data_IF_614724880300
#
_entry.id   IF_614724880300
#
_cell.length_a   1.000
_cell.length_b   1.000
_cell.length_c   1.000
_cell.angle_alpha   90.00
_cell.angle_beta   90.00
_cell.angle_gamma   90.00
#
_symmetry.space_group_name_H-M   'P 1'
#
loop_
_entity.id
_entity.type
_entity.pdbx_description
1 polymer ?
#
# COMPACT_ATOMS: atom_id res chain seq x y z
N UNK A 1 20.10 -11.71 6.27
CA UNK A 1 20.10 -11.27 4.55
C UNK A 1 18.78 -11.24 3.89
N UNK A 2 18.25 -10.27 3.62
CA UNK A 2 17.02 -9.85 3.03
C UNK A 2 17.34 -11.08 1.76
N UNK A 3 17.00 -11.95 1.32
CA UNK A 3 16.70 -12.85 0.23
C UNK A 3 16.31 -11.42 -1.20
N UNK A 4 17.47 -11.43 -2.27
CA UNK A 4 16.95 -10.41 -3.08
C UNK A 4 15.75 -10.74 -3.62
N UNK A 5 15.32 -11.81 -3.56
CA UNK A 5 13.86 -12.49 -4.31
C UNK A 5 12.54 -11.52 -3.58
N UNK A 6 12.79 -12.28 -1.70
CA UNK A 6 11.64 -11.22 -1.45
C UNK A 6 11.70 -9.44 -1.59
N UNK A 7 12.93 -9.04 -1.41
CA UNK A 7 12.59 -7.14 -0.99
C UNK A 7 12.27 -7.27 -3.05
N UNK A 8 12.25 -8.15 -3.60
CA UNK A 8 12.04 -8.01 -5.19
C UNK A 8 10.53 -7.88 -5.11
N UNK A 9 9.84 -8.85 -4.81
CA UNK A 9 8.52 -9.22 -4.69
C UNK A 9 7.58 -8.12 -4.07
N UNK A 10 8.69 -7.73 -2.25
CA UNK A 10 7.44 -6.24 -1.71
C UNK A 10 7.69 -5.45 -2.93
N UNK A 11 8.97 -4.64 -3.66
CA UNK A 11 8.49 -3.46 -4.46
C UNK A 11 7.55 -3.97 -5.65
N UNK A 12 7.37 -5.18 -6.26
CA UNK A 12 6.55 -5.85 -7.37
C UNK A 12 4.92 -5.38 -6.75
N UNK A 13 4.77 -5.84 -5.75
CA UNK A 13 3.61 -5.80 -4.41
C UNK A 13 3.09 -4.38 -4.36
N UNK A 14 3.69 -3.32 -3.90
CA UNK A 14 4.11 -2.44 -3.62
C UNK A 14 3.62 -0.89 -4.58
N UNK A 15 4.54 -1.82 -5.99
CA UNK A 15 3.88 -0.86 -7.46
C UNK A 15 2.11 -1.09 -7.58
N UNK A 16 1.86 -2.70 -7.95
CA UNK A 16 0.53 -3.06 -7.78
C UNK A 16 -0.62 -2.28 -7.05
N UNK A 17 0.17 -2.43 -5.43
CA UNK A 17 -1.47 -1.78 -4.98
C UNK A 17 -1.31 -0.62 -5.25
N UNK A 18 -0.51 0.23 -5.54
CA UNK A 18 -0.56 1.58 -6.00
C UNK A 18 -1.22 1.74 -6.66
N UNK A 19 -1.01 1.25 -7.92
CA UNK A 19 -1.62 1.27 -9.34
C UNK A 19 -3.09 0.71 -9.49
N UNK A 20 -3.17 -0.08 -8.18
CA UNK A 20 -5.30 -0.57 -7.87
C UNK A 20 -5.96 0.66 -7.19
N UNK A 21 -4.93 1.22 -6.22
CA UNK A 21 -5.25 2.10 -5.32
C UNK A 21 -5.57 4.28 -6.60
N UNK A 22 -4.85 3.86 -7.48
CA UNK A 22 -4.81 5.02 -8.13
C UNK A 22 -6.41 4.68 -9.52
N UNK A 23 -6.53 3.69 -9.79
CA UNK A 23 -7.84 3.28 -10.60
C UNK A 23 -9.18 3.44 -9.83
N UNK A 24 -9.16 3.17 -8.90
CA UNK A 24 -10.43 2.95 -7.74
C UNK A 24 -10.57 4.22 -7.13
N UNK A 25 -9.45 5.25 -6.64
CA UNK A 25 -9.87 6.39 -6.77
C UNK A 25 -10.30 7.30 -8.18
N UNK A 26 -9.69 7.39 -9.05
CA UNK A 26 -10.24 7.64 -10.17
C UNK A 26 -11.38 7.42 -10.82
N UNK A 27 -12.24 6.12 -9.78
CA UNK A 27 -13.75 5.75 -10.53
C UNK A 27 -14.49 6.05 -9.16
N UNK A 28 -13.84 6.63 -8.26
CA UNK A 28 -15.01 7.10 -6.96
C UNK A 28 -14.60 6.38 -5.79
N UNK A 29 -14.43 4.87 -6.07
CA UNK A 29 -14.45 3.92 -5.21
C UNK A 29 -13.48 4.44 -4.09
N UNK A 30 -13.49 5.42 -2.86
CA UNK A 30 -12.82 5.70 -1.68
C UNK A 30 -12.59 4.45 -1.02
N UNK A 31 -13.54 3.93 -0.56
CA UNK A 31 -13.59 3.02 0.88
C UNK A 31 -12.84 1.40 0.14
N UNK A 32 -12.84 1.49 -1.31
CA UNK A 32 -12.03 0.59 -2.16
C UNK A 32 -10.41 0.92 -2.02
N UNK A 33 -10.20 2.38 -1.83
CA UNK A 33 -8.94 2.83 -2.21
C UNK A 33 -8.53 2.91 -0.36
N UNK A 34 -9.15 2.90 0.41
CA UNK A 34 -8.77 2.46 1.88
C UNK A 34 -8.57 1.24 2.06
N UNK A 35 -9.63 -0.19 2.02
CA UNK A 35 -8.76 -1.10 1.93
C UNK A 35 -7.46 -1.86 1.77
N UNK A 36 -7.21 -1.31 -0.02
CA UNK A 36 -5.61 -1.68 -0.53
C UNK A 36 -4.91 -0.75 0.41
N UNK A 37 -4.97 0.35 1.10
CA UNK A 37 -4.22 1.28 1.67
C UNK A 37 -3.82 0.14 2.75
N UNK A 38 -4.48 -0.55 3.69
CA UNK A 38 -4.88 -1.17 4.56
C UNK A 38 -3.81 -2.49 4.70
N UNK A 39 -4.67 -3.22 3.26
CA UNK A 39 -3.41 -4.06 2.98
C UNK A 39 -1.85 -3.44 2.69
N UNK A 40 -1.79 -2.53 1.86
CA UNK A 40 -0.39 -1.94 1.75
C UNK A 40 0.26 -1.63 3.15
N UNK A 41 -0.58 -1.21 3.96
CA UNK A 41 0.36 -0.95 5.41
C UNK A 41 0.73 -2.13 5.85
N UNK A 42 0.15 -3.18 6.03
CA UNK A 42 0.96 -4.25 6.44
C UNK A 42 1.95 -4.86 5.62
N UNK A 43 2.11 -4.81 5.13
CA UNK A 43 3.52 -5.13 3.63
C UNK A 43 4.60 -4.12 4.39
N UNK A 44 4.21 -3.05 3.94
CA UNK A 44 4.82 -1.77 5.23
C UNK A 44 5.69 -1.84 6.18
N UNK A 45 5.16 -2.80 7.33
CA UNK A 45 4.89 -2.69 8.64
C UNK A 45 5.83 -3.91 8.35
N UNK A 46 5.93 -4.98 7.54
CA UNK A 46 6.70 -6.58 7.72
C UNK A 46 7.94 -6.14 7.24
N UNK A 47 7.76 -4.94 6.15
CA UNK A 47 9.59 -4.83 5.40
C UNK A 47 10.36 -3.59 6.45
N UNK A 48 9.56 -3.16 7.40
CA UNK A 48 9.69 -2.11 8.88
C UNK A 48 10.33 -0.74 7.76
N UNK A 49 9.27 -0.46 6.87
CA UNK A 49 9.50 0.96 5.94
C UNK A 49 8.78 2.18 6.98
N UNK A 50 8.95 2.77 7.70
CA UNK A 50 8.27 3.91 8.32
C UNK A 50 7.64 4.67 7.57
N UNK A 51 8.13 4.99 6.38
CA UNK A 51 7.82 6.73 5.84
C UNK A 51 6.49 6.15 5.26
N UNK A 52 6.42 4.69 4.57
CA UNK A 52 5.30 4.05 3.92
C UNK A 52 4.26 3.59 5.16
N UNK A 53 4.77 3.15 5.89
CA UNK A 53 3.78 2.71 6.78
C UNK A 53 3.01 4.20 7.18
N UNK A 54 3.28 5.42 7.62
CA UNK A 54 2.62 6.63 8.08
C UNK A 54 1.59 7.17 6.51
N UNK A 55 2.19 7.33 5.59
CA UNK A 55 1.42 7.40 4.17
C UNK A 55 0.07 6.28 4.23
N UNK A 56 0.36 5.26 4.49
CA UNK A 56 -0.53 3.78 3.90
C UNK A 56 -2.11 3.98 5.29
N UNK A 57 -1.71 4.65 6.38
CA UNK A 57 -2.13 4.90 7.57
C UNK A 57 -2.77 6.25 7.33
N UNK A 58 -2.85 7.26 6.46
CA UNK A 58 -3.13 8.46 6.11
C UNK A 58 -4.06 7.82 4.92
N UNK A 59 -3.63 7.21 4.43
CA UNK A 59 -4.91 6.92 3.00
C UNK A 59 -6.24 5.93 3.64
N UNK A 60 -5.87 5.04 4.37
CA UNK A 60 -6.76 4.05 5.05
C UNK A 60 -7.72 4.95 5.92
N UNK A 61 -7.07 5.95 6.98
CA UNK A 61 -8.12 6.82 7.80
C UNK A 61 -8.61 8.49 6.97
N UNK A 62 -8.56 8.36 5.92
CA UNK A 62 -8.82 9.53 5.01
C UNK A 62 -10.46 9.65 5.07
N UNK A 63 -10.74 10.50 5.95
CA UNK A 63 -12.00 11.10 5.38
C UNK A 63 -12.75 11.02 4.02
N UNK A 64 -13.75 10.48 3.81
CA UNK A 64 -14.53 9.97 2.43
C UNK A 64 -15.77 10.99 2.73
#
# INVERSE_FOLDING_TARGET
MTDATFSARFYASIRDYLGYIEEVIKEGDLVAAQKLGHKMLGLCQMFGTPEQVVLCEALENAES
#
